data_IF_853694530998
#
_entry.id   IF_853694530998
#
_cell.length_a   1.000
_cell.length_b   1.000
_cell.length_c   1.000
_cell.angle_alpha   90.00
_cell.angle_beta   90.00
_cell.angle_gamma   90.00
#
_symmetry.space_group_name_H-M   'P 1'
#
loop_
_entity.id
_entity.type
_entity.pdbx_description
1 polymer ?
#
# COMPACT_ATOMS: atom_id res chain seq x y z
N UNK A 1 -40.27 15.65 -24.87
CA UNK A 1 -40.25 13.92 -24.84
C UNK A 1 -38.89 13.66 -24.04
N UNK A 2 -39.02 14.08 -22.00
CA UNK A 2 -38.31 13.26 -21.20
C UNK A 2 -39.14 11.67 -20.79
N UNK A 3 -37.67 11.18 -20.70
CA UNK A 3 -37.78 9.85 -20.16
C UNK A 3 -37.19 8.93 -20.69
N UNK A 4 -35.82 9.20 -20.90
CA UNK A 4 -34.39 7.81 -20.50
C UNK A 4 -34.45 7.45 -18.93
N UNK A 5 -35.33 6.64 -18.96
CA UNK A 5 -35.02 5.43 -18.11
C UNK A 5 -34.13 4.89 -18.75
N UNK A 6 -32.82 4.99 -18.22
CA UNK A 6 -31.98 3.71 -18.61
C UNK A 6 -31.89 3.02 -17.46
N UNK A 7 -32.16 1.41 -17.61
CA UNK A 7 -31.96 0.78 -15.86
C UNK A 7 -30.37 0.27 -16.01
N UNK A 8 -29.66 0.95 -15.08
CA UNK A 8 -27.62 1.03 -15.32
C UNK A 8 -28.04 -0.06 -14.02
N UNK A 9 -27.66 -1.36 -14.94
CA UNK A 9 -27.60 -2.61 -14.85
C UNK A 9 -27.38 -3.19 -13.25
N UNK A 10 -27.90 -3.76 -12.62
CA UNK A 10 -27.64 -4.24 -11.17
C UNK A 10 -26.34 -5.27 -11.07
N UNK A 11 -25.07 -4.93 -11.79
CA UNK A 11 -23.81 -5.60 -11.82
C UNK A 11 -22.42 -4.81 -11.82
N UNK A 12 -22.68 -3.87 -10.40
CA UNK A 12 -21.35 -3.59 -10.10
C UNK A 12 -20.11 -3.88 -10.51
N UNK A 13 -20.25 -5.48 -9.96
CA UNK A 13 -18.55 -6.14 -11.02
C UNK A 13 -18.20 -5.97 -11.81
N UNK A 14 -19.47 -6.00 -13.26
CA UNK A 14 -19.02 -5.25 -14.31
C UNK A 14 -18.71 -4.26 -14.74
N UNK A 15 -19.59 -3.30 -14.30
CA UNK A 15 -18.93 -1.70 -14.45
C UNK A 15 -17.73 -1.31 -13.43
N UNK A 16 -17.45 -2.15 -12.59
CA UNK A 16 -15.80 -2.23 -12.17
C UNK A 16 -14.83 -2.31 -12.61
N UNK A 17 -14.89 -3.24 -13.39
CA UNK A 17 -13.99 -4.21 -14.03
C UNK A 17 -13.78 -3.14 -15.34
N UNK A 18 -14.83 -2.64 -16.14
CA UNK A 18 -14.91 -1.80 -17.00
C UNK A 18 -14.51 -0.31 -16.89
N UNK A 19 -14.43 0.19 -15.68
CA UNK A 19 -14.20 1.42 -15.32
C UNK A 19 -12.43 1.26 -15.01
N UNK A 20 -11.82 0.24 -14.22
CA UNK A 20 -10.48 0.11 -13.73
C UNK A 20 -9.90 -0.05 -15.02
N UNK A 21 -10.45 -1.00 -16.10
CA UNK A 21 -10.01 -0.55 -17.75
C UNK A 21 -9.90 0.45 -18.20
N UNK A 22 -10.96 0.93 -18.33
CA UNK A 22 -10.80 2.39 -18.91
C UNK A 22 -9.97 3.70 -18.54
N UNK A 23 -9.76 3.26 -17.26
CA UNK A 23 -8.73 4.25 -16.05
C UNK A 23 -7.33 3.56 -16.35
N UNK A 24 -7.12 2.10 -16.67
CA UNK A 24 -5.87 1.78 -16.71
C UNK A 24 -4.62 1.21 -15.65
N UNK A 25 -5.89 1.27 -14.36
CA UNK A 25 -5.18 0.71 -13.62
C UNK A 25 -4.80 -0.51 -12.87
N UNK A 26 -5.17 -1.59 -13.89
CA UNK A 26 -5.24 -2.89 -13.86
C UNK A 26 -6.18 -3.77 -13.98
N UNK A 27 -5.86 -4.91 -13.57
CA UNK A 27 -6.74 -6.11 -13.23
C UNK A 27 -7.23 -6.11 -12.02
N UNK A 28 -8.60 -5.81 -11.46
CA UNK A 28 -9.39 -5.98 -10.12
C UNK A 28 -9.67 -6.80 -9.67
N UNK A 29 -8.59 -7.50 -8.30
CA UNK A 29 -8.88 -8.67 -7.69
C UNK A 29 -9.95 -8.93 -6.69
N UNK A 30 -10.36 -9.74 -6.60
CA UNK A 30 -11.66 -9.73 -5.49
C UNK A 30 -10.99 -10.85 -4.81
N UNK A 31 -11.15 -10.50 -3.44
CA UNK A 31 -10.71 -11.51 -2.14
C UNK A 31 -11.86 -11.62 -1.09
N UNK A 32 -12.26 -12.84 -1.34
CA UNK A 32 -13.77 -12.85 -0.39
C UNK A 32 -13.07 -14.23 0.93
N UNK A 33 -13.42 -13.71 2.17
CA UNK A 33 -13.29 -14.32 3.17
C UNK A 33 -14.67 -14.59 4.04
N UNK A 34 -15.14 -16.02 4.40
CA UNK A 34 -16.15 -16.21 4.99
C UNK A 34 -15.71 -16.18 6.27
N UNK A 35 -16.42 -15.63 7.47
CA UNK A 35 -16.43 -15.78 8.97
C UNK A 35 -17.68 -16.21 9.45
N UNK A 36 -17.82 -16.02 10.90
CA UNK A 36 -19.11 -16.63 11.93
C UNK A 36 -19.14 -18.56 11.64
N UNK A 37 -20.45 -19.01 12.47
CA UNK A 37 -21.16 -19.96 12.56
C UNK A 37 -21.74 -20.95 11.03
N UNK A 38 -21.18 -21.86 10.77
CA UNK A 38 -21.99 -22.26 9.35
C UNK A 38 -23.40 -22.66 8.94
N UNK A 39 -24.16 -21.70 10.24
CA UNK A 39 -25.50 -21.46 9.47
C UNK A 39 -26.02 -19.74 9.71
N UNK A 40 -24.48 -19.07 10.17
CA UNK A 40 -24.83 -17.68 10.28
C UNK A 40 -23.61 -17.06 9.25
N UNK A 41 -22.91 -17.48 8.11
CA UNK A 41 -21.94 -17.46 7.70
C UNK A 41 -22.16 -15.46 7.29
N UNK A 42 -20.68 -15.03 7.77
CA UNK A 42 -20.93 -13.34 7.16
C UNK A 42 -19.67 -13.62 5.95
N UNK A 43 -19.79 -12.76 4.99
CA UNK A 43 -19.06 -12.70 3.74
C UNK A 43 -18.25 -11.43 3.67
N UNK A 44 -16.96 -11.27 4.26
CA UNK A 44 -16.22 -9.80 3.75
C UNK A 44 -15.19 -9.75 2.50
N UNK A 45 -15.45 -9.27 1.32
CA UNK A 45 -15.16 -8.81 0.11
C UNK A 45 -14.07 -7.56 0.17
N UNK A 46 -12.67 -7.79 0.01
CA UNK A 46 -11.77 -6.86 -0.37
C UNK A 46 -11.83 -7.01 -2.19
N UNK A 47 -11.83 -5.78 -2.49
CA UNK A 47 -11.40 -5.55 -3.90
C UNK A 47 -10.29 -4.85 -3.97
N UNK A 48 -9.41 -4.76 -5.06
CA UNK A 48 -7.75 -4.62 -4.79
C UNK A 48 -7.06 -4.44 -6.41
N UNK A 49 -6.33 -3.63 -6.52
CA UNK A 49 -5.87 -3.19 -8.12
C UNK A 49 -4.23 -2.95 -7.90
N UNK A 50 -3.64 -3.71 -8.38
CA UNK A 50 -1.96 -3.45 -7.94
C UNK A 50 -1.56 -3.34 -6.78
N UNK A 51 -2.20 -4.55 -6.00
CA UNK A 51 -1.69 -4.28 -4.60
C UNK A 51 -2.44 -3.62 -3.85
N UNK A 52 -3.70 -2.50 -4.13
CA UNK A 52 -4.25 -1.79 -3.48
C UNK A 52 -5.06 -1.71 -3.08
N UNK A 53 -5.68 -1.75 -1.79
CA UNK A 53 -7.28 -1.59 -1.50
C UNK A 53 -8.44 -0.47 -2.37
N UNK A 54 -8.93 -0.53 -3.27
CA UNK A 54 -10.11 -0.25 -3.63
C UNK A 54 -11.19 -0.07 -3.44
N UNK A 55 -12.12 -1.27 -2.39
CA UNK A 55 -13.08 -0.94 -1.80
C UNK A 55 -13.26 -2.51 -1.26
N UNK A 56 -14.14 -2.19 -0.16
CA UNK A 56 -14.49 -3.62 0.84
C UNK A 56 -16.10 -3.14 0.98
N UNK A 57 -16.37 -4.30 1.09
CA UNK A 57 -17.79 -5.11 0.92
C UNK A 57 -18.44 -6.06 2.34
N UNK A 58 -18.98 -5.93 3.00
CA UNK A 58 -19.84 -7.35 3.51
C UNK A 58 -21.35 -7.53 3.33
N UNK A 59 -21.68 -8.87 3.68
CA UNK A 59 -23.16 -9.64 3.23
C UNK A 59 -23.01 -10.80 3.97
N UNK A 60 -24.24 -11.01 4.01
CA UNK A 60 -24.55 -12.82 4.41
C UNK A 60 -24.22 -13.91 3.23
N UNK A 61 -24.07 -13.38 2.50
CA UNK A 61 -23.82 -13.96 1.17
C UNK A 61 -22.16 -13.81 0.70
N UNK A 62 -21.53 -14.30 -0.19
CA UNK A 62 -20.54 -14.01 -0.61
C UNK A 62 -20.34 -13.25 -1.97
N UNK A 63 -21.83 -13.06 -3.21
CA UNK A 63 -23.00 -12.44 -4.20
C UNK A 63 -22.78 -11.08 -3.03
N UNK A 64 -23.27 -10.68 -2.02
CA UNK A 64 -23.74 -9.69 -1.33
C UNK A 64 -22.66 -9.19 -1.04
N UNK A 65 -21.46 -9.39 -0.58
CA UNK A 65 -20.45 -8.87 0.20
C UNK A 65 -19.78 -8.45 -1.44
N UNK A 66 -19.23 -8.86 -2.23
CA UNK A 66 -18.69 -8.79 -3.64
C UNK A 66 -19.47 -7.39 -4.20
N UNK A 67 -20.88 -7.67 -4.09
CA UNK A 67 -21.94 -6.43 -4.91
C UNK A 67 -21.10 -5.13 -4.02
N UNK A 68 -21.65 -4.99 -2.12
CA UNK A 68 -21.19 -4.23 -1.33
C UNK A 68 -19.58 -3.50 -2.01
N UNK A 69 -18.93 -4.50 -1.81
CA UNK A 69 -17.48 -3.70 -2.01
C UNK A 69 -17.03 -3.28 -3.54
N UNK A 70 -17.60 -3.92 -4.45
CA UNK A 70 -17.95 -2.96 -5.87
C UNK A 70 -18.73 -1.49 -6.22
N UNK A 71 -19.48 -1.95 -5.32
CA UNK A 71 -20.11 0.10 -4.88
C UNK A 71 -19.05 0.51 -4.44
N UNK A 72 -18.87 0.38 -3.54
CA UNK A 72 -17.73 1.29 -3.03
C UNK A 72 -16.57 1.61 -3.52
N UNK A 73 -16.23 0.40 -4.05
CA UNK A 73 -14.89 0.58 -5.21
C UNK A 73 -15.51 1.56 -6.18
N UNK A 74 -16.72 1.43 -6.46
CA UNK A 74 -16.71 2.58 -7.94
C UNK A 74 -16.89 3.94 -7.29
N UNK A 75 -17.87 4.32 -6.05
CA UNK A 75 -17.97 4.88 -5.50
C UNK A 75 -16.39 6.21 -4.77
N UNK A 76 -15.60 5.27 -4.57
CA UNK A 76 -14.03 5.90 -4.15
C UNK A 76 -13.15 6.50 -5.63
N UNK A 77 -13.61 5.51 -6.57
CA UNK A 77 -13.24 5.84 -8.15
C UNK A 77 -13.81 7.41 -8.60
N UNK A 78 -14.69 7.29 -8.42
CA UNK A 78 -15.42 8.58 -8.50
C UNK A 78 -15.57 10.25 -7.85
N UNK A 79 -14.73 9.51 -6.28
CA UNK A 79 -14.72 10.58 -5.90
C UNK A 79 -12.99 11.18 -5.67
N UNK A 80 -12.30 10.30 -6.04
CA UNK A 80 -10.79 10.85 -5.80
C UNK A 80 -10.19 10.59 -7.39
N UNK A 81 -10.11 10.82 -8.39
CA UNK A 81 -9.46 10.81 -9.58
C UNK A 81 -7.86 10.38 -9.82
N UNK A 82 -7.12 11.10 -8.34
CA UNK A 82 -5.80 10.65 -8.14
C UNK A 82 -4.84 9.61 -8.10
N UNK A 83 -6.00 8.55 -8.79
CA UNK A 83 -5.14 7.07 -9.08
C UNK A 83 -4.24 7.24 -9.69
N UNK A 84 -4.19 8.57 -10.94
CA UNK A 84 -2.95 8.21 -11.56
C UNK A 84 -1.80 8.34 -10.80
N UNK A 85 -0.90 7.48 -10.54
CA UNK A 85 0.21 7.13 -10.30
C UNK A 85 1.27 7.46 -8.96
N UNK A 86 0.56 8.15 -8.17
CA UNK A 86 1.00 9.16 -6.71
C UNK A 86 1.55 8.74 -5.67
N UNK A 87 0.64 7.72 -5.50
CA UNK A 87 0.59 6.39 -4.40
C UNK A 87 1.28 4.99 -4.39
N UNK A 88 1.71 4.93 -5.29
CA UNK A 88 2.19 3.35 -5.70
C UNK A 88 3.42 4.42 -5.44
N UNK A 89 4.08 4.84 -5.90
CA UNK A 89 5.33 6.05 -5.39
C UNK A 89 5.19 5.66 -4.50
N UNK A 90 4.48 6.52 -2.96
CA UNK A 90 4.51 6.36 -1.47
C UNK A 90 4.81 5.26 -0.85
N UNK A 91 4.02 4.23 -1.55
CA UNK A 91 4.12 3.07 -0.70
C UNK A 91 4.99 1.81 -1.23
N UNK A 92 6.09 2.30 -2.47
CA UNK A 92 6.96 1.70 -2.43
C UNK A 92 8.11 2.02 -1.87
N UNK A 93 7.83 3.78 -1.79
CA UNK A 93 9.31 4.33 -0.92
C UNK A 93 8.47 4.16 0.40
N UNK A 94 7.67 3.42 1.06
CA UNK A 94 7.59 2.99 2.30
C UNK A 94 8.29 1.27 2.29
N UNK A 95 8.26 0.37 1.37
CA UNK A 95 8.97 -0.70 1.59
C UNK A 95 10.43 -0.09 1.01
N UNK A 96 10.53 0.75 0.52
CA UNK A 96 11.94 0.71 0.25
C UNK A 96 13.28 1.45 1.37
N UNK A 97 12.45 1.65 2.24
CA UNK A 97 12.68 2.30 3.97
C UNK A 97 12.45 1.14 4.75
N UNK A 98 12.22 -0.12 4.67
CA UNK A 98 12.29 -1.20 4.94
C UNK A 98 14.19 -1.50 5.00
N UNK A 99 14.79 -0.67 5.79
CA UNK A 99 16.08 -1.62 5.71
C UNK A 99 16.09 -2.91 6.29
N UNK A 100 16.92 -4.09 5.44
CA UNK A 100 16.69 -5.30 6.17
C UNK A 100 17.59 -5.00 7.25
N UNK A 101 16.87 -5.79 8.58
CA UNK A 101 17.43 -6.18 9.60
C UNK A 101 17.78 -7.50 9.66
N UNK A 102 19.18 -7.09 9.27
CA UNK A 102 19.91 -8.03 9.25
C UNK A 102 20.46 -8.50 11.33
N UNK A 103 20.10 -9.46 11.27
CA UNK A 103 19.89 -10.01 12.93
C UNK A 103 21.44 -9.96 13.15
N UNK A 104 22.06 -10.60 12.41
CA UNK A 104 23.56 -10.62 12.80
C UNK A 104 24.33 -9.07 13.08
N UNK A 105 24.12 -8.34 11.79
CA UNK A 105 24.88 -7.13 12.23
C UNK A 105 23.78 -6.03 13.39
N UNK A 106 23.02 -6.12 13.66
CA UNK A 106 22.49 -5.46 14.41
C UNK A 106 22.83 -6.00 16.19
N UNK A 107 23.01 -7.64 15.97
CA UNK A 107 22.98 -8.15 17.37
C UNK A 107 24.94 -7.40 17.58
N UNK A 108 25.69 -7.72 16.50
CA UNK A 108 26.99 -6.97 16.72
C UNK A 108 26.85 -6.19 16.81
N UNK A 109 26.15 -5.16 16.76
CA UNK A 109 26.30 -3.23 16.72
C UNK A 109 26.20 -2.70 18.48
N UNK A 110 24.56 -3.94 18.90
CA UNK A 110 24.49 -4.00 20.03
C UNK A 110 25.28 -4.13 20.77
N UNK A 111 26.35 -5.77 20.58
CA UNK A 111 27.36 -5.57 21.81
C UNK A 111 28.69 -5.05 21.59
N UNK A 112 28.96 -4.39 20.47
CA UNK A 112 29.76 -3.27 20.82
C UNK A 112 29.42 -1.97 21.50
N UNK A 113 28.30 -1.47 21.19
CA UNK A 113 27.79 -0.41 22.19
C UNK A 113 28.01 -0.84 23.66
N UNK A 114 27.47 -2.09 24.20
CA UNK A 114 27.20 -2.87 25.38
C UNK A 114 28.58 -3.10 25.88
N UNK A 115 30.19 -2.76 24.99
CA UNK A 115 31.17 -3.53 25.55
C UNK A 115 31.75 -1.36 25.86
N UNK A 116 30.89 -0.64 24.92
CA UNK A 116 31.65 1.10 24.97
C UNK A 116 31.16 1.51 25.73
N UNK A 117 29.81 1.08 26.59
CA UNK A 117 28.79 1.93 27.64
C UNK A 117 29.56 1.33 28.71
N UNK A 118 30.46 1.97 29.66
CA UNK A 118 30.49 2.11 30.72
C UNK A 118 29.44 3.51 31.12
N UNK A 119 28.01 2.81 31.64
CA UNK A 119 27.15 2.81 32.64
C UNK A 119 26.35 4.48 31.42
N UNK A 120 26.43 4.25 30.58
CA UNK A 120 25.33 5.65 30.10
C UNK A 120 23.94 5.06 29.26
N UNK A 121 22.71 5.84 29.40
CA UNK A 121 21.31 5.46 29.19
C UNK A 121 21.46 5.13 27.35
N UNK A 122 21.18 4.16 27.44
CA UNK A 122 20.97 3.11 26.16
C UNK A 122 20.59 4.21 24.59
N UNK A 123 19.52 5.41 25.03
CA UNK A 123 19.32 6.06 23.67
C UNK A 123 20.14 7.05 23.08
N UNK A 124 21.43 7.64 24.38
CA UNK A 124 22.69 8.28 24.01
C UNK A 124 23.53 7.67 22.94
N UNK A 125 23.87 6.23 23.17
CA UNK A 125 24.66 5.24 22.38
C UNK A 125 24.39 5.19 21.53
N UNK A 126 22.64 4.73 21.21
CA UNK A 126 22.02 4.85 19.73
C UNK A 126 21.72 6.28 18.48
N UNK A 127 21.84 7.20 19.54
CA UNK A 127 21.84 8.57 18.71
C UNK A 127 23.12 9.07 18.41
N UNK A 128 24.05 9.01 19.16
CA UNK A 128 25.44 8.66 18.74
C UNK A 128 26.23 7.35 17.75
N UNK A 129 25.95 6.53 17.63
CA UNK A 129 25.81 5.81 16.58
C UNK A 129 25.84 5.97 15.45
N UNK A 130 24.27 6.84 15.09
CA UNK A 130 23.39 7.24 14.02
C UNK A 130 23.84 8.25 13.03
N UNK A 131 24.13 9.32 14.03
CA UNK A 131 25.55 10.55 14.00
C UNK A 131 26.54 10.30 13.21
N UNK A 132 27.42 8.81 14.04
CA UNK A 132 28.69 8.79 13.26
C UNK A 132 28.72 7.91 12.04
N UNK A 133 27.59 6.91 11.55
CA UNK A 133 27.42 6.39 10.44
C UNK A 133 26.91 7.30 9.63
N UNK A 134 26.44 8.55 9.62
CA UNK A 134 25.87 9.14 8.83
C UNK A 134 26.93 9.90 8.55
N UNK A 135 28.06 10.49 9.19
CA UNK A 135 29.13 11.21 9.15
C UNK A 135 29.93 10.14 8.02
N UNK A 136 30.32 9.11 8.24
CA UNK A 136 31.31 7.88 7.17
C UNK A 136 30.52 7.82 5.98
N UNK A 137 29.10 7.59 6.09
CA UNK A 137 28.65 7.70 4.45
C UNK A 137 29.11 8.58 3.70
N UNK A 138 28.74 9.98 4.48
CA UNK A 138 29.15 11.36 3.93
C UNK A 138 30.53 11.65 3.33
N UNK A 139 31.55 11.02 4.34
CA UNK A 139 33.01 11.24 3.66
C UNK A 139 33.40 10.28 2.57
N UNK A 140 32.49 9.13 2.64
CA UNK A 140 32.63 8.02 1.98
C UNK A 140 32.09 8.27 0.33
N UNK A 141 31.57 9.36 -0.04
CA UNK A 141 30.74 10.10 -1.35
C UNK A 141 29.45 9.69 -1.31
N UNK A 142 28.95 8.49 -0.35
CA UNK A 142 27.44 7.98 -0.75
C UNK A 142 26.02 8.87 0.38
N UNK A 143 26.04 9.92 -0.59
CA UNK A 143 24.67 10.63 -0.33
C UNK A 143 23.46 9.97 -0.66
N UNK A 144 22.42 10.49 0.23
CA UNK A 144 21.24 9.51 0.22
C UNK A 144 20.54 10.16 -1.05
N UNK A 145 20.37 9.20 -1.86
CA UNK A 145 19.60 9.12 -3.26
C UNK A 145 18.47 10.21 -3.52
N UNK A 146 18.73 11.55 -4.22
CA UNK A 146 17.87 12.12 -4.50
C UNK A 146 16.86 11.72 -5.12
N UNK A 147 15.44 11.97 -4.38
CA UNK A 147 14.32 11.21 -5.36
C UNK A 147 14.02 12.14 -6.36
N UNK A 148 14.13 12.12 -7.46
CA UNK A 148 13.51 12.01 -8.76
C UNK A 148 13.44 13.58 -10.00
N UNK A 149 13.46 13.39 -10.91
CA UNK A 149 13.22 14.66 -12.11
C UNK A 149 13.47 14.81 -13.38
N UNK A 150 12.79 14.08 -14.38
CA UNK A 150 12.55 14.80 -15.97
C UNK A 150 13.82 13.65 -16.93
N UNK A 151 12.65 12.92 -18.00
CA UNK A 151 12.08 13.08 -18.98
C UNK A 151 13.24 13.74 -20.15
N UNK A 152 13.47 13.18 -21.34
CA UNK A 152 12.69 12.37 -22.03
C UNK A 152 13.78 11.86 -23.18
N UNK A 153 13.11 10.49 -24.50
CA UNK A 153 13.80 9.89 -25.90
C UNK A 153 13.81 10.98 -26.38
N UNK A 154 14.95 10.48 -27.65
CA UNK A 154 14.22 11.00 -28.99
C UNK A 154 15.18 12.37 -28.90
N UNK A 155 16.30 13.74 -29.19
CA UNK A 155 16.56 14.29 -30.06
C UNK A 155 18.44 14.03 -30.36
#
# INVERSE_FOLDING_TARGET
MSGSANPRTDNPKGELIERARALNLGEPVFESVAQGPGHEPWFTTVISVQGRDLGRGEGRSKRDAERTASQDALQRLMAEPVLSGQAASAAAQRVAQVWPIYAEVLSQALLVAHERSDAGQLSEVAQDAARLYRTLMQELGVSPVPQNGKHDPDA
#
